data_IF_312339294502
#
_entry.id   IF_312339294502
#
_cell.length_a   1.000
_cell.length_b   1.000
_cell.length_c   1.000
_cell.angle_alpha   90.00
_cell.angle_beta   90.00
_cell.angle_gamma   90.00
#
_symmetry.space_group_name_H-M   'P 1'
#
loop_
_entity.id
_entity.type
_entity.pdbx_description
1 polymer ?
#
# COMPACT_ATOMS: atom_id res chain seq x y z
N UNK A 1 4.69 3.61 -5.30
CA UNK A 1 2.92 4.27 -5.84
C UNK A 1 3.05 5.40 -5.56
N UNK A 2 2.20 5.88 -4.51
CA UNK A 2 1.74 7.51 -3.70
C UNK A 2 2.49 8.17 -3.18
N UNK A 3 3.54 7.51 -2.05
CA UNK A 3 4.69 8.46 -1.77
C UNK A 3 5.68 9.21 -2.76
N UNK A 4 5.30 9.39 -3.94
CA UNK A 4 5.67 10.26 -5.14
C UNK A 4 4.74 11.57 -5.50
N UNK A 5 3.36 10.66 -5.18
CA UNK A 5 2.12 11.92 -5.46
C UNK A 5 1.80 12.89 -4.37
N UNK A 6 2.43 12.26 -3.01
CA UNK A 6 2.30 13.47 -2.29
C UNK A 6 2.96 12.76 -0.66
N UNK A 7 4.27 13.38 -0.70
CA UNK A 7 4.99 12.54 0.35
C UNK A 7 4.73 13.26 1.61
N UNK A 8 4.66 14.48 1.66
CA UNK A 8 4.40 15.38 2.91
C UNK A 8 3.19 15.01 3.49
N UNK A 9 2.06 14.21 3.18
CA UNK A 9 1.15 13.88 3.01
C UNK A 9 1.03 12.54 4.18
N UNK A 10 1.93 11.65 3.21
CA UNK A 10 2.18 10.61 4.35
C UNK A 10 2.95 10.46 5.03
N UNK A 11 4.01 11.68 5.51
CA UNK A 11 5.11 11.64 6.47
C UNK A 11 4.05 12.45 7.29
N UNK A 12 3.34 13.19 7.59
CA UNK A 12 1.80 13.90 8.43
C UNK A 12 1.04 12.72 8.88
N UNK A 13 0.84 11.75 8.19
CA UNK A 13 0.13 11.05 8.55
C UNK A 13 0.75 10.00 9.56
N UNK A 14 1.82 9.17 9.48
CA UNK A 14 3.20 8.68 9.97
C UNK A 14 3.41 9.79 11.17
N UNK A 15 3.50 10.70 11.20
CA UNK A 15 3.79 11.64 12.41
C UNK A 15 2.27 11.60 13.46
N UNK A 16 1.50 12.26 12.57
CA UNK A 16 0.02 12.72 13.81
C UNK A 16 -0.54 11.62 13.91
N UNK A 17 -0.48 10.60 12.86
CA UNK A 17 -1.60 9.28 13.49
C UNK A 17 -1.16 7.97 14.08
N UNK A 18 0.53 7.94 13.45
CA UNK A 18 1.19 6.13 13.91
C UNK A 18 2.35 6.99 14.45
N UNK A 19 2.71 8.18 15.27
CA UNK A 19 3.53 8.51 15.93
C UNK A 19 4.55 8.35 15.85
N UNK A 20 5.08 8.45 14.84
CA UNK A 20 6.32 8.43 14.26
C UNK A 20 7.44 9.59 14.04
N UNK A 21 8.67 10.07 14.55
CA UNK A 21 9.07 11.37 14.77
C UNK A 21 9.00 12.22 13.08
N UNK A 22 8.83 13.13 13.28
CA UNK A 22 9.33 14.01 11.83
C UNK A 22 10.44 14.40 11.67
N UNK A 23 11.08 13.82 10.58
CA UNK A 23 12.54 13.76 9.94
C UNK A 23 12.11 15.28 8.60
N UNK A 24 11.94 16.35 8.98
CA UNK A 24 11.87 17.75 7.74
C UNK A 24 12.78 17.47 6.65
N UNK A 25 14.15 17.39 7.28
CA UNK A 25 14.77 17.33 6.29
C UNK A 25 15.04 15.78 4.91
N UNK A 26 14.12 15.07 5.65
CA UNK A 26 14.30 13.73 5.16
C UNK A 26 12.74 12.97 5.62
N UNK A 27 11.56 14.20 4.81
CA UNK A 27 10.13 13.30 4.81
C UNK A 27 9.66 11.91 4.31
N UNK A 28 10.39 11.58 3.59
CA UNK A 28 11.02 10.09 2.84
C UNK A 28 11.06 9.19 4.03
N UNK A 29 12.33 8.94 4.98
CA UNK A 29 11.69 8.10 5.69
C UNK A 29 11.03 8.37 6.90
N UNK A 30 10.12 9.30 6.82
CA UNK A 30 8.98 9.76 7.86
C UNK A 30 7.84 8.98 7.66
N UNK A 31 7.56 8.94 6.27
CA UNK A 31 6.76 7.86 5.58
C UNK A 31 7.20 6.78 5.54
N UNK A 32 8.10 6.33 5.25
CA UNK A 32 8.88 4.85 5.26
C UNK A 32 8.37 4.26 6.38
N UNK A 33 8.76 4.55 7.28
CA UNK A 33 8.24 4.54 8.95
C UNK A 33 6.99 4.67 9.42
N UNK A 34 6.51 5.41 8.84
CA UNK A 34 4.96 5.14 8.81
C UNK A 34 4.14 4.08 8.35
N UNK A 35 4.58 3.68 6.95
CA UNK A 35 4.48 2.54 6.39
C UNK A 35 4.55 0.94 7.28
N UNK A 36 5.90 1.09 7.68
CA UNK A 36 6.23 0.00 8.44
C UNK A 36 5.85 0.06 10.49
N UNK A 37 5.03 0.95 10.66
CA UNK A 37 4.21 1.07 11.80
C UNK A 37 2.88 0.46 11.17
N UNK A 38 2.01 1.17 10.31
CA UNK A 38 1.28 0.95 10.01
C UNK A 38 0.69 -0.91 9.98
N UNK A 39 1.83 -1.68 8.94
CA UNK A 39 2.01 -3.16 8.71
C UNK A 39 2.00 -3.12 10.33
N UNK A 40 2.61 -3.54 11.14
CA UNK A 40 2.60 -3.67 12.20
C UNK A 40 2.36 -3.45 13.30
N UNK A 41 1.18 -2.57 12.89
CA UNK A 41 -0.07 -2.36 13.65
C UNK A 41 -1.08 -3.39 13.28
N UNK A 42 -1.50 -3.73 12.15
CA UNK A 42 -2.18 -4.71 11.73
C UNK A 42 -1.57 -5.89 12.21
N UNK A 43 -0.40 -6.11 12.12
CA UNK A 43 -0.07 -7.68 12.81
C UNK A 43 -0.59 -7.93 14.38
N UNK A 44 0.09 -6.77 15.17
CA UNK A 44 -0.23 -6.66 16.26
C UNK A 44 -1.61 -7.27 16.84
N UNK A 45 -3.02 -7.05 15.52
CA UNK A 45 -4.34 -7.26 15.52
C UNK A 45 -4.70 -8.54 15.05
N UNK A 46 -3.74 -9.28 14.43
CA UNK A 46 -3.70 -10.67 13.91
C UNK A 46 -4.48 -10.47 12.20
N UNK A 47 -4.26 -9.31 11.63
CA UNK A 47 -4.89 -8.87 10.23
C UNK A 47 -3.86 -9.66 9.12
N UNK A 48 -4.49 -10.21 7.86
CA UNK A 48 -3.07 -10.67 7.14
C UNK A 48 -3.09 -9.60 6.34
N UNK A 49 -1.79 -9.48 5.76
CA UNK A 49 -1.04 -8.43 5.34
C UNK A 49 -0.77 -8.78 3.97
N UNK A 50 -0.97 -9.63 3.42
CA UNK A 50 -0.44 -10.49 2.31
C UNK A 50 -1.00 -11.60 1.34
N UNK A 51 -1.19 -12.01 0.43
CA UNK A 51 -1.57 -13.02 -0.22
C UNK A 51 -1.64 -14.48 0.40
N UNK A 52 -0.43 -15.01 0.97
CA UNK A 52 -0.15 -15.65 1.82
C UNK A 52 -0.60 -15.98 2.90
N UNK A 53 -0.84 -14.98 3.93
CA UNK A 53 -1.65 -14.83 5.12
C UNK A 53 -3.15 -15.19 4.58
N UNK A 54 -3.82 -14.95 3.55
CA UNK A 54 -4.75 -15.30 3.41
C UNK A 54 -5.57 -16.84 2.41
N UNK A 55 -3.84 -17.57 2.51
CA UNK A 55 -4.42 -18.69 1.64
C UNK A 55 -4.95 -18.15 0.12
N UNK A 56 -4.39 -17.29 -0.50
CA UNK A 56 -5.37 -16.39 -1.64
C UNK A 56 -4.20 -17.07 -3.03
N UNK A 57 -4.22 -17.47 -3.93
CA UNK A 57 -3.48 -17.51 -4.77
C UNK A 57 -3.54 -16.10 -6.28
N UNK A 58 -1.83 -15.71 -6.33
CA UNK A 58 -1.82 -15.08 -7.51
C UNK A 58 -2.07 -15.45 -8.74
N UNK A 59 -2.19 -16.37 -8.64
CA UNK A 59 -3.24 -16.28 -10.17
C UNK A 59 -4.34 -16.41 -10.74
N UNK A 60 -5.03 -15.31 -9.02
CA UNK A 60 -6.66 -14.72 -9.15
C UNK A 60 -6.75 -13.54 -9.54
N UNK A 61 -5.28 -13.23 -9.42
CA UNK A 61 -4.91 -11.33 -9.67
C UNK A 61 -5.98 -10.88 -11.06
N UNK A 62 -5.68 -11.58 -12.48
CA UNK A 62 -6.42 -11.10 -13.35
C UNK A 62 -7.91 -10.95 -13.40
N UNK A 63 -8.15 -12.05 -12.72
CA UNK A 63 -9.67 -12.00 -11.95
C UNK A 63 -10.38 -10.79 -10.67
N UNK A 64 -9.49 -10.80 -9.90
CA UNK A 64 -9.66 -9.55 -9.19
C UNK A 64 -9.88 -8.61 -9.66
N UNK A 65 -8.46 -7.59 -10.69
CA UNK A 65 -8.59 -6.82 -11.49
C UNK A 65 -9.87 -6.61 -12.05
N UNK A 66 -10.55 -7.55 -13.07
CA UNK A 66 -11.32 -7.42 -13.64
C UNK A 66 -12.75 -7.03 -13.11
N UNK A 67 -12.60 -8.00 -11.31
CA UNK A 67 -13.98 -7.48 -10.42
C UNK A 67 -13.88 -6.10 -9.96
N UNK A 68 -13.22 -5.52 -10.19
CA UNK A 68 -13.14 -3.82 -9.68
C UNK A 68 -13.69 -2.79 -10.30
N UNK A 69 -14.77 -1.71 -10.04
CA UNK A 69 -15.27 -0.85 -10.84
C UNK A 69 -14.63 0.26 -11.42
N UNK A 70 -14.28 0.35 -12.60
CA UNK A 70 -13.59 1.45 -12.99
C UNK A 70 -14.48 1.81 -13.94
N UNK A 71 -14.15 3.37 -14.07
CA UNK A 71 -15.12 4.11 -14.89
C UNK A 71 -14.65 4.11 -16.46
N UNK A 72 -15.87 4.68 -16.95
CA UNK A 72 -15.46 4.83 -18.53
C UNK A 72 -14.07 4.79 -18.84
N UNK A 73 -13.13 5.63 -18.76
CA UNK A 73 -11.94 5.78 -19.04
C UNK A 73 -11.44 4.59 -18.45
N UNK A 74 -11.60 3.54 -17.61
CA UNK A 74 -10.51 2.53 -17.17
C UNK A 74 -10.10 2.58 -15.70
N UNK A 75 -10.72 3.90 -14.86
CA UNK A 75 -9.65 4.46 -14.00
C UNK A 75 -10.66 4.02 -12.51
N UNK A 76 -10.15 3.93 -11.88
CA UNK A 76 -10.65 3.89 -9.89
C UNK A 76 -10.01 4.76 -9.22
N UNK A 77 -10.54 4.93 -8.06
CA UNK A 77 -10.15 6.12 -6.97
C UNK A 77 -10.38 7.79 -7.04
N UNK A 78 -10.28 8.16 -6.40
CA UNK A 78 -10.66 9.51 -5.90
C UNK A 78 -9.71 10.23 -5.85
N UNK A 79 -8.63 9.91 -4.77
CA UNK A 79 -7.44 10.40 -4.34
C UNK A 79 -6.10 10.55 -5.16
N UNK A 80 -6.38 9.07 -5.94
CA UNK A 80 -5.16 9.15 -7.18
C UNK A 80 -6.51 8.35 -8.62
N UNK A 81 -6.03 8.52 -9.78
CA UNK A 81 -6.61 7.84 -10.36
C UNK A 81 -5.60 6.22 -10.63
N UNK A 82 -5.96 5.18 -10.65
CA UNK A 82 -5.69 3.95 -10.91
C UNK A 82 -5.97 3.09 -12.00
N UNK A 83 -5.24 2.97 -13.02
CA UNK A 83 -5.54 2.04 -14.62
C UNK A 83 -5.73 1.05 -13.82
N UNK A 84 -5.66 -0.18 -14.87
CA UNK A 84 -5.61 -1.59 -14.48
C UNK A 84 -4.34 -2.10 -13.96
N UNK A 85 -3.57 -1.47 -14.92
CA UNK A 85 -2.16 -2.28 -14.81
C UNK A 85 -1.63 -1.46 -13.12
N UNK A 86 -1.95 -0.42 -12.65
CA UNK A 86 -1.93 -0.19 -11.09
C UNK A 86 -2.26 -0.89 -10.29
N UNK A 87 -3.52 -1.09 -10.50
CA UNK A 87 -4.00 -1.84 -9.54
C UNK A 87 -3.63 -3.48 -9.42
N UNK A 88 -3.48 -4.10 -10.83
CA UNK A 88 -2.69 -5.50 -10.74
C UNK A 88 -0.99 -5.15 -10.19
N UNK A 89 -0.51 -4.51 -10.38
CA UNK A 89 0.59 -4.39 -9.65
C UNK A 89 1.10 -4.14 -8.39
N UNK A 90 -0.63 -3.36 -8.05
CA UNK A 90 -0.52 -3.58 -6.38
C UNK A 90 -0.69 -4.70 -5.58
N UNK A 91 -1.83 -5.46 -6.39
CA UNK A 91 -2.02 -7.04 -5.96
C UNK A 91 -0.93 -7.85 -6.31
N UNK A 92 0.19 -7.74 -7.20
CA UNK A 92 1.18 -8.64 -7.02
C UNK A 92 2.39 -8.33 -6.20
N UNK A 93 2.59 -6.70 -5.80
CA UNK A 93 3.26 -6.62 -4.60
C UNK A 93 3.04 -7.14 -3.57
N UNK A 94 1.40 -7.43 -3.13
CA UNK A 94 0.75 -7.97 -1.93
C UNK A 94 0.96 -9.41 -1.90
N UNK A 95 1.02 -10.03 -3.16
CA UNK A 95 1.59 -11.46 -3.61
C UNK A 95 2.76 -11.90 -3.11
N UNK A 96 3.59 -10.72 -3.40
CA UNK A 96 4.94 -10.90 -3.15
C UNK A 96 5.76 -11.24 -2.08
N UNK A 97 6.76 -12.38 -1.63
CA UNK A 97 7.15 -12.56 -0.48
C UNK A 97 8.88 -11.18 -0.12
N UNK A 98 8.80 -10.51 -1.50
CA UNK A 98 9.81 -9.61 -1.14
C UNK A 98 9.91 -8.27 -0.07
N UNK A 99 8.22 -8.06 0.28
CA UNK A 99 8.68 -7.47 1.34
C UNK A 99 8.94 -7.76 2.62
N UNK A 100 9.20 -9.36 2.97
CA UNK A 100 9.26 -9.70 4.46
C UNK A 100 10.90 -9.36 4.99
N UNK A 101 12.01 -8.95 4.06
CA UNK A 101 12.96 -8.25 3.82
C UNK A 101 13.83 -7.50 4.16
N UNK A 102 12.71 -6.39 3.67
CA UNK A 102 13.00 -5.28 3.27
C UNK A 102 13.03 -3.63 4.70
N UNK A 103 12.41 -4.71 5.49
CA UNK A 103 11.94 -3.69 6.69
C UNK A 103 13.15 -4.60 8.23
#
# INVERSE_FOLDING_TARGET
FITHHNLLRMAQFAHRVMGVPMYFEEPLQTAKLGIARLRSFFADFGLPQTFADLGADPGDIPRMVDALPFDEKGEIGAYMKLDRNACASIYYLAASSFWHKAV
#
